data_IF_892963374757
#
_entry.id   IF_892963374757
#
_cell.length_a   1.000
_cell.length_b   1.000
_cell.length_c   1.000
_cell.angle_alpha   90.00
_cell.angle_beta   90.00
_cell.angle_gamma   90.00
#
_symmetry.space_group_name_H-M   'P 1'
#
loop_
_entity.id
_entity.type
_entity.pdbx_description
1 polymer ?
#
# COMPACT_ATOMS: atom_id res chain seq x y z
N UNK A 1 16.28 5.70 8.02
CA UNK A 1 15.18 4.62 7.46
C UNK A 1 13.76 5.49 7.12
N UNK A 2 13.49 4.88 6.26
CA UNK A 2 11.73 5.62 5.83
C UNK A 2 10.98 5.46 6.63
N UNK A 3 10.26 6.79 7.21
CA UNK A 3 8.84 6.40 7.94
C UNK A 3 8.19 5.29 7.16
N UNK A 4 7.49 5.86 5.77
CA UNK A 4 6.73 4.71 5.70
C UNK A 4 6.69 3.30 5.55
N UNK A 5 8.60 3.07 5.29
CA UNK A 5 8.57 1.21 5.63
C UNK A 5 8.17 0.81 7.14
N UNK A 6 9.24 1.86 7.82
CA UNK A 6 8.63 1.23 9.66
C UNK A 6 7.16 1.17 9.67
N UNK A 7 6.60 2.25 9.28
CA UNK A 7 5.19 1.81 9.66
C UNK A 7 4.84 0.95 8.30
N UNK A 8 4.77 0.50 7.82
CA UNK A 8 4.24 -1.07 6.77
C UNK A 8 5.12 -2.11 7.56
N UNK A 9 6.03 -1.94 7.61
CA UNK A 9 6.83 -3.30 8.60
C UNK A 9 5.71 -3.21 9.96
N UNK A 10 5.70 -2.57 10.86
CA UNK A 10 4.70 -2.34 12.26
C UNK A 10 3.39 -2.70 12.01
N UNK A 11 2.38 -2.82 10.70
CA UNK A 11 0.98 -3.14 10.72
C UNK A 11 1.07 -3.94 10.22
N UNK A 12 2.25 -4.89 9.03
CA UNK A 12 2.48 -5.97 8.29
C UNK A 12 2.34 -7.41 9.23
N UNK A 13 2.47 -6.54 10.60
CA UNK A 13 3.14 -7.99 11.77
C UNK A 13 1.56 -8.79 12.08
N UNK A 14 0.67 -7.22 12.02
CA UNK A 14 -0.75 -8.02 12.36
C UNK A 14 -1.57 -8.08 11.42
N UNK A 15 -1.61 -7.66 10.22
CA UNK A 15 -2.18 -7.78 9.57
C UNK A 15 -1.59 -7.87 7.85
N UNK A 16 -1.81 -8.88 7.46
CA UNK A 16 -0.72 -9.62 6.49
C UNK A 16 -0.81 -8.70 5.09
N UNK A 17 0.14 -8.26 4.14
CA UNK A 17 -0.27 -6.95 3.32
C UNK A 17 1.22 -7.36 2.49
N UNK A 18 1.39 -7.66 1.20
CA UNK A 18 2.44 -7.53 0.37
C UNK A 18 2.46 -6.48 -0.22
N UNK A 19 4.47 -6.11 0.13
CA UNK A 19 4.55 -4.62 -0.84
C UNK A 19 5.51 -5.12 -1.67
N UNK A 20 5.10 -4.43 -2.87
CA UNK A 20 6.31 -4.17 -4.27
C UNK A 20 6.74 -2.91 -4.24
N UNK A 21 7.96 -2.81 -3.99
CA UNK A 21 8.11 -1.13 -4.98
C UNK A 21 9.35 -1.86 -5.77
N UNK A 22 9.18 -0.72 -6.93
CA UNK A 22 9.93 -0.67 -7.70
C UNK A 22 10.02 0.52 -8.78
N UNK A 23 11.03 0.75 -9.34
CA UNK A 23 12.37 1.50 -9.96
C UNK A 23 12.54 1.38 -11.79
N UNK A 24 11.77 2.17 -12.19
CA UNK A 24 12.44 2.38 -14.06
C UNK A 24 12.78 3.66 -14.50
N UNK A 25 13.78 3.61 -15.57
CA UNK A 25 13.42 5.13 -16.00
C UNK A 25 12.33 5.34 -16.86
N UNK A 26 11.10 4.02 -17.20
CA UNK A 26 10.24 4.91 -17.61
C UNK A 26 8.77 4.75 -16.95
N UNK A 27 8.67 3.73 -16.07
CA UNK A 27 8.00 4.18 -14.78
C UNK A 27 7.91 4.77 -13.31
N UNK A 28 9.46 5.02 -13.20
CA UNK A 28 9.83 5.84 -12.26
C UNK A 28 9.90 4.97 -10.56
N UNK A 29 9.80 5.82 -9.65
CA UNK A 29 9.31 4.97 -8.36
C UNK A 29 8.17 4.77 -8.29
N UNK A 30 7.37 3.11 -8.00
CA UNK A 30 6.06 2.88 -7.96
C UNK A 30 6.01 2.12 -6.56
N UNK A 31 4.88 2.03 -6.07
CA UNK A 31 4.64 1.57 -4.59
C UNK A 31 3.21 0.70 -5.15
N UNK A 32 3.53 -0.59 -4.40
CA UNK A 32 1.98 -1.26 -4.44
C UNK A 32 1.90 -2.11 -3.52
N UNK A 33 1.01 -2.10 -2.40
CA UNK A 33 0.56 -2.96 -1.56
C UNK A 33 -0.82 -3.63 -1.50
N UNK A 34 -1.07 -4.56 -1.61
CA UNK A 34 -1.91 -5.50 -1.87
C UNK A 34 -2.05 -6.69 -0.79
N UNK A 35 -3.18 -6.73 -0.36
CA UNK A 35 -3.95 -8.36 0.16
C UNK A 35 -4.16 -9.33 -0.85
N UNK A 36 -4.39 -10.71 -0.57
CA UNK A 36 -4.07 -11.27 -1.38
C UNK A 36 -5.14 -12.47 -1.24
N UNK A 37 -6.07 -12.03 -2.17
CA UNK A 37 -7.72 -13.56 -2.29
C UNK A 37 -8.30 -13.38 -0.99
N UNK A 38 -8.56 -11.71 -0.41
CA UNK A 38 -9.46 -11.26 0.04
C UNK A 38 -10.47 -10.26 0.19
N UNK A 39 -10.86 -10.41 -1.85
CA UNK A 39 -11.67 -9.36 -2.41
C UNK A 39 -13.25 -9.46 -1.42
N UNK A 40 -13.41 -10.57 -1.25
CA UNK A 40 -14.81 -10.45 -0.53
C UNK A 40 -14.84 -10.18 0.78
N UNK A 41 -13.71 -10.01 1.62
CA UNK A 41 -13.57 -9.50 2.51
C UNK A 41 -13.75 -8.29 2.43
N UNK A 42 -13.98 -7.43 1.77
CA UNK A 42 -13.40 -5.81 1.93
C UNK A 42 -13.69 -5.38 0.09
N UNK A 43 -15.59 -5.96 -0.21
CA UNK A 43 -16.40 -5.79 -1.29
C UNK A 43 -15.86 -4.37 -1.69
N UNK A 44 -15.99 -3.26 -0.66
CA UNK A 44 -15.73 -1.84 -1.45
C UNK A 44 -14.56 -1.28 -1.40
N UNK A 45 -13.57 -1.78 -1.21
CA UNK A 45 -12.20 -1.41 -1.89
C UNK A 45 -11.98 -1.97 -2.94
N UNK A 46 -11.07 -1.47 -3.32
CA UNK A 46 -10.15 -1.16 -5.11
C UNK A 46 -9.55 -2.92 -5.34
N UNK A 47 -10.21 -3.40 -6.31
CA UNK A 47 -9.70 -5.08 -5.79
C UNK A 47 -8.97 -4.85 -7.57
N UNK A 48 -8.24 -6.17 -7.83
CA UNK A 48 -7.15 -6.77 -9.06
C UNK A 48 -7.26 -8.28 -8.83
N UNK A 49 -8.59 -8.26 -9.86
CA UNK A 49 -8.92 -9.81 -9.61
C UNK A 49 -9.44 -10.28 -7.89
N UNK A 50 -8.89 -11.34 -7.21
CA UNK A 50 -9.09 -11.60 -6.10
C UNK A 50 -8.56 -11.08 -4.53
N UNK A 51 -7.56 -9.81 -5.71
CA UNK A 51 -6.72 -9.30 -4.43
C UNK A 51 -7.35 -7.84 -4.31
N UNK A 52 -6.66 -7.11 -2.91
CA UNK A 52 -7.79 -5.74 -2.44
C UNK A 52 -6.15 -4.78 -2.92
N UNK A 53 -6.44 -4.31 -3.43
CA UNK A 53 -5.64 -2.77 -3.89
C UNK A 53 -5.42 -1.68 -2.25
N UNK A 54 -4.28 -1.62 -1.86
CA UNK A 54 -4.13 -1.09 -0.74
C UNK A 54 -3.64 0.23 -1.04
N UNK A 55 -2.58 0.44 -1.56
CA UNK A 55 -1.94 1.53 -2.12
C UNK A 55 -1.04 0.92 -3.94
N UNK A 56 -1.71 2.05 -4.15
CA UNK A 56 -0.63 1.94 -5.85
C UNK A 56 -0.40 3.64 -6.17
N UNK A 57 1.11 3.72 -6.36
CA UNK A 57 1.40 5.32 -6.28
C UNK A 57 2.56 5.13 -7.07
N UNK A 58 2.66 6.20 -7.74
CA UNK A 58 4.26 6.05 -8.35
C UNK A 58 4.04 7.70 -8.70
N UNK A 59 5.82 7.73 -8.68
CA UNK A 59 6.18 9.44 -8.82
C UNK A 59 7.49 9.55 -9.22
N UNK A 60 8.08 10.46 -9.48
CA UNK A 60 9.59 9.93 -10.53
C UNK A 60 10.32 10.57 -8.96
N UNK A 61 9.82 10.98 -7.67
CA UNK A 61 10.44 11.24 -6.59
C UNK A 61 10.10 10.43 -5.88
N UNK A 62 11.14 10.13 -5.47
CA UNK A 62 11.17 8.53 -3.96
C UNK A 62 10.50 9.18 -3.43
N UNK A 63 11.05 10.28 -2.41
CA UNK A 63 10.55 10.77 -1.42
C UNK A 63 9.08 10.89 -1.05
N UNK A 64 8.53 11.68 -2.19
CA UNK A 64 7.09 11.94 -2.36
C UNK A 64 6.66 10.94 -2.74
N UNK A 65 6.67 9.99 -3.68
CA UNK A 65 5.97 8.29 -3.51
C UNK A 65 6.51 7.90 -2.57
N UNK A 66 7.13 7.75 -1.30
CA UNK A 66 6.98 6.90 -0.18
C UNK A 66 5.80 7.58 0.94
N UNK A 67 6.15 9.50 0.80
CA UNK A 67 5.16 9.88 1.60
C UNK A 67 3.81 10.12 0.95
N UNK A 68 3.62 9.79 -0.08
CA UNK A 68 2.13 9.53 -0.55
C UNK A 68 1.36 8.19 -0.30
N UNK A 69 2.53 7.32 -0.73
CA UNK A 69 2.30 5.86 -0.15
C UNK A 69 1.87 5.92 1.39
N UNK A 70 2.47 6.10 1.88
CA UNK A 70 2.18 6.48 3.45
C UNK A 70 0.85 7.07 4.08
N UNK A 71 0.68 7.86 3.33
CA UNK A 71 -0.81 8.54 3.61
C UNK A 71 -2.06 7.57 3.45
N UNK A 72 -1.69 7.13 2.14
CA UNK A 72 -2.61 5.89 1.34
C UNK A 72 -2.71 5.14 2.25
N UNK A 73 -1.87 4.51 2.63
CA UNK A 73 -1.85 3.50 3.48
C UNK A 73 -2.86 3.77 4.94
N UNK A 74 -2.55 4.45 5.56
CA UNK A 74 -3.07 5.16 6.69
C UNK A 74 -4.52 5.15 6.58
N UNK A 75 -4.93 6.04 5.34
CA UNK A 75 -6.29 6.16 4.92
C UNK A 75 -7.17 4.85 4.70
N UNK A 76 -6.68 3.84 3.90
CA UNK A 76 -6.84 2.93 4.13
C UNK A 76 -7.29 2.01 4.99
N UNK A 77 -6.46 1.54 6.17
CA UNK A 77 -6.33 1.03 7.37
C UNK A 77 -7.83 1.79 8.29
N UNK A 78 -7.83 3.21 8.34
CA UNK A 78 -9.04 4.11 8.76
C UNK A 78 -10.24 3.43 8.14
N UNK A 79 -10.02 3.47 7.05
CA UNK A 79 -11.40 3.45 6.39
C UNK A 79 -11.73 1.39 6.44
N UNK A 80 -10.80 1.17 6.33
CA UNK A 80 -11.38 -0.84 6.05
C UNK A 80 -10.84 -1.79 7.41
N UNK A 81 -10.05 -0.89 8.21
CA UNK A 81 -9.68 -1.61 9.54
C UNK A 81 -9.81 -1.01 10.69
N UNK A 82 -10.79 0.16 10.38
CA UNK A 82 -10.82 0.60 11.93
C UNK A 82 -9.95 1.27 12.65
N UNK A 83 -8.98 2.42 11.67
CA UNK A 83 -7.85 2.72 12.35
C UNK A 83 -6.20 1.53 12.34
N UNK A 84 -5.27 2.08 12.66
CA UNK A 84 -4.10 1.90 12.76
C UNK A 84 -3.17 1.99 14.02
#
# INVERSE_FOLDING_TARGET
MNEFLKFFDDKAKDFPMHLEITYSKICDWNILIYKKGCADDYPKARHDGEDVIIVNESDCDMELCFARAHVELKEWLLEFNGGY
#
